data_IF_697210887321
#
_entry.id   IF_697210887321
#
_cell.length_a   1.000
_cell.length_b   1.000
_cell.length_c   1.000
_cell.angle_alpha   90.00
_cell.angle_beta   90.00
_cell.angle_gamma   90.00
#
_symmetry.space_group_name_H-M   'P 1'
#
loop_
_entity.id
_entity.type
_entity.pdbx_description
1 polymer ?
#
# COMPACT_ATOMS: atom_id res chain seq x y z
N UNK A 1 16.15 -34.99 8.63
CA UNK A 1 16.67 -33.69 9.05
C UNK A 1 16.34 -32.39 8.85
N UNK A 2 15.66 -31.37 9.66
CA UNK A 2 15.67 -29.91 8.99
C UNK A 2 17.12 -29.58 8.29
N UNK A 3 17.05 -28.95 7.21
CA UNK A 3 18.65 -28.59 6.71
C UNK A 3 18.36 -27.24 7.39
N UNK A 4 19.43 -26.40 7.96
CA UNK A 4 19.57 -25.36 8.90
C UNK A 4 19.21 -24.29 8.20
N UNK A 5 18.28 -23.40 8.79
CA UNK A 5 17.98 -22.36 7.52
C UNK A 5 19.13 -21.38 7.57
N UNK A 6 19.82 -20.62 6.13
CA UNK A 6 20.72 -20.30 5.55
C UNK A 6 20.46 -18.50 6.47
N UNK A 7 21.19 -17.74 7.43
CA UNK A 7 21.35 -16.81 8.01
C UNK A 7 21.60 -15.90 6.67
N UNK A 8 21.14 -15.15 5.80
CA UNK A 8 21.35 -13.71 5.10
C UNK A 8 22.67 -12.67 5.92
N UNK A 9 23.61 -12.95 5.73
CA UNK A 9 23.75 -12.03 6.68
C UNK A 9 24.58 -10.89 5.48
N UNK A 10 24.31 -9.42 6.17
CA UNK A 10 24.62 -8.04 5.35
C UNK A 10 25.93 -7.47 5.92
N UNK A 11 27.08 -7.99 4.98
CA UNK A 11 28.32 -7.53 5.22
C UNK A 11 28.90 -6.16 5.62
N UNK A 12 27.99 -5.37 4.61
CA UNK A 12 28.04 -3.54 4.11
C UNK A 12 26.72 -3.43 3.61
N UNK A 13 26.43 -1.98 4.10
CA UNK A 13 25.47 -1.39 3.40
C UNK A 13 25.98 0.06 3.00
N UNK A 14 25.89 0.39 1.95
CA UNK A 14 26.22 1.95 1.21
C UNK A 14 24.83 2.43 0.62
N UNK A 15 24.30 3.75 1.32
CA UNK A 15 23.16 4.80 0.72
C UNK A 15 24.17 5.29 -0.43
N UNK A 16 23.35 5.16 -1.20
CA UNK A 16 23.71 5.68 -2.88
C UNK A 16 23.28 6.80 -3.07
N UNK A 17 21.82 7.10 -2.37
CA UNK A 17 20.68 8.28 -3.11
C UNK A 17 19.81 8.38 -1.76
N UNK A 18 19.46 9.61 -1.38
CA UNK A 18 18.35 9.70 -0.33
C UNK A 18 17.02 10.82 -0.80
N UNK A 19 16.16 10.60 -1.27
CA UNK A 19 14.83 11.18 -1.94
C UNK A 19 14.10 11.98 -0.94
N UNK A 20 12.80 12.29 -1.11
CA UNK A 20 11.94 12.46 -0.27
C UNK A 20 10.96 11.00 0.14
N UNK A 21 10.70 10.37 -0.72
CA UNK A 21 9.76 9.47 -0.42
C UNK A 21 10.82 7.95 -0.24
N UNK A 22 11.81 7.91 -0.77
CA UNK A 22 12.66 6.51 -0.83
C UNK A 22 14.24 6.99 -1.01
N UNK A 23 14.83 5.76 -0.48
CA UNK A 23 16.03 5.98 -0.78
C UNK A 23 16.96 4.63 -1.28
N UNK A 24 18.21 4.65 -2.02
CA UNK A 24 18.47 3.66 -2.85
C UNK A 24 19.68 3.29 -2.03
N UNK A 25 19.68 1.97 -1.07
CA UNK A 25 20.66 1.59 -0.94
C UNK A 25 21.64 -0.06 -1.42
N UNK A 26 22.93 0.07 -1.03
CA UNK A 26 23.44 -1.11 -1.70
C UNK A 26 24.36 -2.08 -0.67
N UNK A 27 23.62 -3.22 -0.33
CA UNK A 27 24.09 -4.06 0.26
C UNK A 27 25.18 -5.45 -0.20
N UNK A 28 25.87 -5.76 0.64
CA UNK A 28 27.15 -6.80 0.23
C UNK A 28 26.51 -7.96 1.24
N UNK A 29 25.90 -8.98 0.87
CA UNK A 29 25.24 -10.02 1.84
C UNK A 29 25.59 -11.26 1.05
N UNK A 30 25.85 -11.97 2.63
CA UNK A 30 26.60 -13.08 2.48
C UNK A 30 25.40 -14.55 2.11
N UNK A 31 25.75 -15.27 0.65
CA UNK A 31 25.07 -16.26 0.05
C UNK A 31 25.00 -17.74 1.19
N UNK A 32 24.49 -18.63 0.52
CA UNK A 32 24.86 -20.02 0.67
C UNK A 32 25.92 -20.17 0.39
N UNK A 33 26.42 -21.08 0.49
CA UNK A 33 27.98 -21.83 0.00
C UNK A 33 29.35 -20.40 0.43
N UNK A 34 29.23 -19.36 1.22
CA UNK A 34 30.00 -18.03 1.71
C UNK A 34 30.32 -17.38 0.41
N UNK A 35 29.61 -17.36 -1.13
CA UNK A 35 29.98 -16.20 -1.91
C UNK A 35 29.13 -15.14 -1.16
N UNK A 36 30.09 -13.94 -1.60
CA UNK A 36 29.43 -12.55 -1.19
C UNK A 36 28.72 -11.94 -2.57
N UNK A 37 27.85 -11.55 -2.70
CA UNK A 37 26.98 -10.72 -3.95
C UNK A 37 26.26 -9.59 -3.00
N UNK A 38 26.06 -8.43 -4.38
CA UNK A 38 25.70 -7.34 -4.08
C UNK A 38 23.90 -7.05 -4.57
N UNK A 39 23.14 -6.45 -3.62
CA UNK A 39 21.66 -6.11 -3.51
C UNK A 39 21.73 -5.03 -3.59
N UNK A 40 20.91 -4.17 -4.59
CA UNK A 40 20.33 -2.66 -4.42
C UNK A 40 18.90 -2.46 -4.37
N UNK A 41 18.68 -2.02 -3.12
CA UNK A 41 17.56 -1.88 -2.19
C UNK A 41 16.96 -0.74 -2.67
N UNK A 42 15.83 -0.35 -2.74
CA UNK A 42 14.80 0.64 -2.47
C UNK A 42 13.81 0.57 -1.09
N UNK A 43 14.53 1.72 0.07
CA UNK A 43 13.81 1.61 0.70
C UNK A 43 12.72 2.42 0.85
N UNK A 44 11.75 2.22 1.42
CA UNK A 44 10.43 3.27 1.06
C UNK A 44 9.68 3.10 2.54
N UNK A 45 8.81 4.43 2.60
CA UNK A 45 7.79 4.65 4.28
C UNK A 45 6.84 3.82 3.89
N UNK A 46 6.44 2.84 3.41
CA UNK A 46 5.46 1.78 2.92
C UNK A 46 3.98 2.67 2.83
N UNK A 47 3.31 2.67 2.75
CA UNK A 47 1.62 2.62 2.31
C UNK A 47 0.32 2.24 2.97
N UNK A 48 -0.17 2.76 2.93
CA UNK A 48 -2.13 2.18 2.65
C UNK A 48 -2.92 2.37 2.15
N UNK A 49 -3.62 1.52 1.76
CA UNK A 49 -5.07 1.81 0.54
C UNK A 49 -6.20 0.93 1.34
N UNK A 50 -7.47 1.65 0.85
CA UNK A 50 -8.36 1.60 1.30
C UNK A 50 -9.65 1.33 0.22
N UNK A 51 -10.49 0.13 0.95
CA UNK A 51 -11.57 -0.50 0.56
C UNK A 51 -12.70 -0.11 1.17
N UNK A 52 -12.80 1.46 0.68
CA UNK A 52 -14.06 1.66 1.03
C UNK A 52 -15.41 0.72 0.76
N UNK A 53 -15.96 0.10 1.44
CA UNK A 53 -17.54 -0.63 0.55
C UNK A 53 -18.86 0.38 1.82
N UNK A 54 -19.71 1.13 0.62
CA UNK A 54 -20.83 1.11 1.09
C UNK A 54 -21.91 -0.12 1.23
N UNK A 55 -23.16 0.30 2.24
CA UNK A 55 -24.14 -0.64 2.25
C UNK A 55 -24.36 -1.32 0.54
N UNK A 56 -24.45 -0.88 -0.53
CA UNK A 56 -24.94 -1.58 -1.68
C UNK A 56 -23.78 -2.44 -2.22
N UNK A 57 -22.87 -2.41 -1.70
CA UNK A 57 -21.35 -3.28 -2.05
C UNK A 57 -20.21 -2.13 -3.14
N UNK A 58 -20.85 -1.06 -3.09
CA UNK A 58 -19.55 -0.26 -4.24
C UNK A 58 -18.96 0.06 -3.35
N UNK A 59 -18.09 -0.01 -4.32
CA UNK A 59 -16.71 1.10 -3.45
C UNK A 59 -15.98 2.20 -4.44
N UNK A 60 -15.49 3.35 -3.67
CA UNK A 60 -14.50 4.22 -4.64
C UNK A 60 -13.36 3.95 -5.25
N UNK A 61 -13.43 4.20 -6.68
CA UNK A 61 -11.94 4.18 -7.07
C UNK A 61 -11.53 5.47 -7.77
N UNK A 62 -10.38 5.89 -7.43
CA UNK A 62 -10.04 7.15 -7.81
C UNK A 62 -8.57 6.27 -9.12
N UNK A 63 -8.98 7.61 -10.00
CA UNK A 63 -8.33 7.73 -11.51
C UNK A 63 -7.13 8.75 -11.29
N UNK A 64 -5.98 8.32 -11.23
CA UNK A 64 -4.42 9.44 -11.22
C UNK A 64 -3.53 9.35 -11.80
N UNK A 65 -3.21 9.84 -12.56
CA UNK A 65 -1.76 9.94 -13.59
C UNK A 65 -0.50 9.38 -12.39
N UNK A 66 0.26 8.08 -13.28
CA UNK A 66 1.13 7.77 -12.35
C UNK A 66 2.80 8.23 -13.99
N UNK A 67 3.26 9.40 -13.20
CA UNK A 67 4.73 9.29 -13.59
C UNK A 67 5.50 8.41 -14.72
N UNK A 68 5.73 7.31 -13.88
CA UNK A 68 6.33 6.16 -13.96
C UNK A 68 5.99 5.23 -15.15
N UNK A 69 4.39 5.13 -15.34
CA UNK A 69 4.15 4.95 -16.37
C UNK A 69 2.95 6.12 -17.54
N UNK A 70 3.80 7.05 -17.48
CA UNK A 70 3.46 8.13 -18.40
C UNK A 70 1.57 7.54 -18.72
N UNK A 71 0.55 7.34 -17.54
CA UNK A 71 -0.53 7.15 -18.02
C UNK A 71 -1.86 7.36 -16.83
N UNK A 72 -2.58 7.53 -16.82
CA UNK A 72 -4.14 7.50 -15.23
C UNK A 72 -3.95 5.79 -14.77
N UNK A 73 -4.08 5.36 -14.00
CA UNK A 73 -4.44 4.01 -13.27
C UNK A 73 -5.95 4.18 -12.65
N UNK A 74 -6.50 3.46 -12.55
CA UNK A 74 -7.45 3.21 -11.64
C UNK A 74 -6.69 2.36 -10.40
N UNK A 75 -7.39 3.25 -9.23
CA UNK A 75 -6.22 2.64 -7.90
C UNK A 75 -7.86 2.61 -6.69
N UNK A 76 -7.30 2.59 -5.74
CA UNK A 76 -7.95 2.38 -4.68
C UNK A 76 -7.37 3.49 -3.72
N UNK A 77 -8.68 4.44 -3.03
CA UNK A 77 -7.59 5.72 -2.14
C UNK A 77 -6.42 5.01 -1.29
N UNK A 78 -5.25 5.67 -1.50
CA UNK A 78 -4.18 5.30 -0.69
C UNK A 78 -3.09 6.32 -0.22
N UNK A 79 -2.25 6.17 0.49
CA UNK A 79 -0.97 7.14 0.95
C UNK A 79 0.00 6.96 1.59
N UNK A 80 1.25 6.85 1.69
CA UNK A 80 2.11 6.83 2.41
C UNK A 80 2.29 7.04 4.22
N UNK A 81 3.19 6.67 4.65
CA UNK A 81 3.42 6.44 6.07
C UNK A 81 4.52 7.49 6.38
N UNK A 82 4.09 8.72 6.05
CA UNK A 82 5.28 9.35 5.61
C UNK A 82 4.89 10.43 7.15
N UNK A 83 4.22 10.53 7.79
CA UNK A 83 3.66 11.15 9.46
C UNK A 83 4.60 10.56 9.95
N UNK A 84 5.07 10.86 10.96
CA UNK A 84 5.68 10.28 12.28
C UNK A 84 5.15 10.34 13.12
N UNK A 85 4.92 8.99 13.56
CA UNK A 85 4.18 8.37 14.88
C UNK A 85 2.43 8.28 14.56
N UNK A 86 1.94 8.69 12.91
CA UNK A 86 0.94 8.35 13.07
C UNK A 86 0.62 6.74 12.44
N UNK A 87 -0.09 6.46 13.28
CA UNK A 87 -0.60 5.04 12.76
C UNK A 87 -1.49 4.55 11.68
N UNK A 88 -1.01 3.65 11.09
CA UNK A 88 -1.60 3.55 10.13
C UNK A 88 -2.58 3.12 9.33
N UNK A 89 -3.99 3.06 10.27
CA UNK A 89 -5.30 3.14 9.93
C UNK A 89 -5.77 4.50 10.38
N UNK A 90 -5.36 5.49 11.03
CA UNK A 90 -5.32 6.64 11.19
C UNK A 90 -4.82 7.60 9.73
N UNK A 91 -3.67 7.09 9.29
CA UNK A 91 -3.16 7.37 7.87
C UNK A 91 -4.68 6.96 6.39
N UNK A 92 -5.06 6.01 6.60
CA UNK A 92 -6.14 5.17 6.20
C UNK A 92 -7.21 6.32 5.98
N UNK A 93 -7.80 6.88 7.44
CA UNK A 93 -8.67 7.75 7.76
C UNK A 93 -8.51 9.17 7.17
N UNK A 94 -7.44 9.52 6.82
CA UNK A 94 -6.91 10.87 6.96
C UNK A 94 -7.08 10.49 5.26
N UNK A 95 -6.86 9.61 4.29
CA UNK A 95 -6.44 9.67 3.06
C UNK A 95 -7.61 9.29 2.40
N UNK A 96 -8.68 8.39 3.11
CA UNK A 96 -10.09 8.38 2.83
C UNK A 96 -10.51 9.46 2.75
N UNK A 97 -10.58 10.57 3.42
CA UNK A 97 -11.01 11.79 3.79
C UNK A 97 -9.96 12.72 2.52
N UNK A 98 -9.37 12.97 2.39
CA UNK A 98 -8.85 13.58 1.58
C UNK A 98 -8.68 13.04 0.01
N UNK A 99 -9.07 11.68 -0.20
CA UNK A 99 -9.29 11.64 -1.71
C UNK A 99 -10.70 11.50 -2.06
N UNK A 100 -11.32 10.80 -0.86
CA UNK A 100 -12.89 10.53 -1.26
C UNK A 100 -14.13 11.14 -0.88
N UNK A 101 -13.45 11.83 0.22
CA UNK A 101 -14.41 12.42 0.90
C UNK A 101 -15.62 12.17 1.54
N UNK A 102 -14.87 11.70 2.33
CA UNK A 102 -15.36 9.92 3.31
C UNK A 102 -15.05 9.75 4.29
N UNK A 103 -15.81 9.82 5.51
CA UNK A 103 -15.18 8.65 6.82
C UNK A 103 -16.03 7.79 6.78
N UNK A 104 -15.35 6.73 7.53
CA UNK A 104 -15.72 5.31 7.88
C UNK A 104 -15.81 4.99 9.61
N UNK A 105 -16.60 4.56 9.96
CA UNK A 105 -17.22 4.08 11.52
C UNK A 105 -16.46 2.44 11.71
N UNK A 106 -16.20 2.03 10.85
CA UNK A 106 -15.45 0.29 11.30
C UNK A 106 -14.25 0.02 10.30
N UNK A 107 -13.25 -0.08 10.86
CA UNK A 107 -11.74 -0.36 10.49
C UNK A 107 -11.31 -1.96 10.51
N UNK A 108 -11.03 -2.36 9.30
CA UNK A 108 -10.64 -4.02 9.42
C UNK A 108 -9.37 -4.09 8.73
N UNK A 109 -8.46 -5.24 8.96
CA UNK A 109 -7.43 -5.23 8.04
C UNK A 109 -7.71 -6.37 6.94
N UNK A 110 -7.68 -6.01 5.55
CA UNK A 110 -8.38 -6.51 4.37
C UNK A 110 -6.82 -7.56 4.21
N UNK A 111 -5.57 -7.32 3.79
CA UNK A 111 -4.10 -7.51 3.04
C UNK A 111 -3.54 -6.57 3.67
N UNK A 112 -2.14 -7.43 3.79
CA UNK A 112 -0.59 -6.72 3.82
C UNK A 112 0.14 -7.44 2.50
N UNK A 113 0.20 -6.61 1.67
CA UNK A 113 1.22 -6.27 0.74
C UNK A 113 2.69 -5.86 0.08
N UNK A 114 3.33 -6.77 0.06
CA UNK A 114 5.11 -6.93 -0.37
C UNK A 114 4.69 -6.23 -1.85
N UNK A 115 4.57 -5.14 -2.40
CA UNK A 115 4.42 -4.46 -3.72
C UNK A 115 5.53 -5.46 -4.30
N UNK A 116 6.69 -5.05 -4.08
CA UNK A 116 8.30 -5.67 -5.05
C UNK A 116 9.14 -6.07 -4.25
N UNK A 117 9.05 -7.55 -3.98
CA UNK A 117 9.81 -7.69 -2.44
C UNK A 117 11.58 -8.24 -3.35
N UNK A 118 11.37 -8.52 -4.89
CA UNK A 118 12.76 -8.88 -5.25
C UNK A 118 13.70 -7.34 -5.26
N UNK A 119 13.45 -5.85 -4.68
CA UNK A 119 14.16 -5.04 -4.78
C UNK A 119 13.89 -3.86 -3.72
N UNK A 120 12.56 -4.08 -3.26
CA UNK A 120 12.47 -2.93 -2.32
C UNK A 120 11.15 -3.66 -0.92
N UNK A 121 11.32 -2.52 -0.23
CA UNK A 121 11.22 -2.87 1.32
C UNK A 121 9.30 -2.61 1.36
N UNK A 122 9.36 -1.98 0.26
CA UNK A 122 7.39 -1.51 0.21
C UNK A 122 6.44 -2.24 0.65
N UNK A 123 5.81 -2.29 1.90
CA UNK A 123 4.61 -2.93 2.34
C UNK A 123 3.46 -2.18 2.07
N UNK A 124 2.41 -2.83 1.85
CA UNK A 124 1.44 -1.70 1.80
C UNK A 124 0.41 -2.47 2.82
N UNK A 125 -0.48 -1.92 3.42
CA UNK A 125 -1.23 -2.76 4.54
C UNK A 125 -3.00 -2.39 3.49
N UNK A 126 -3.67 -2.64 3.35
CA UNK A 126 -5.32 -2.80 2.65
C UNK A 126 -5.69 -2.65 3.91
N UNK A 127 -7.25 -1.57 3.99
CA UNK A 127 -8.23 -1.39 5.15
C UNK A 127 -9.14 -2.17 4.61
N UNK A 128 -10.25 -2.70 5.06
CA UNK A 128 -11.62 -2.08 4.64
C UNK A 128 -12.14 -1.43 5.25
N UNK A 129 -12.88 -0.75 5.25
CA UNK A 129 -13.53 1.08 5.67
C UNK A 129 -15.09 1.03 5.57
N UNK A 130 -15.84 0.75 6.83
CA UNK A 130 -17.76 0.46 6.33
C UNK A 130 -18.69 1.12 7.23
N UNK A 131 -19.66 1.45 7.02
CA UNK A 131 -20.34 2.81 7.80
C UNK A 131 -19.59 3.99 7.46
N UNK A 132 -19.84 3.90 6.09
CA UNK A 132 -19.32 5.24 5.37
C UNK A 132 -19.83 6.62 5.47
N UNK A 133 -20.16 8.03 5.39
CA UNK A 133 -20.60 9.14 5.60
C UNK A 133 -19.71 9.92 4.69
N UNK A 134 -21.12 10.88 4.02
CA UNK A 134 -19.74 11.82 3.22
C UNK A 134 -19.57 13.00 3.93
N UNK A 135 -18.12 13.71 4.04
CA UNK A 135 -18.00 14.65 4.61
C UNK A 135 -17.45 15.96 3.56
N UNK A 136 -16.93 16.75 4.01
CA UNK A 136 -16.12 17.64 2.86
C UNK A 136 -14.48 17.55 2.67
N UNK A 137 -14.59 17.43 1.28
CA UNK A 137 -13.54 16.96 0.68
C UNK A 137 -12.28 18.22 1.33
N UNK A 138 -11.02 18.04 1.46
CA UNK A 138 -10.40 19.52 1.66
C UNK A 138 -10.18 20.03 0.34
N UNK A 139 -9.60 20.94 -0.32
CA UNK A 139 -8.83 21.57 -1.16
C UNK A 139 -8.00 20.71 -2.11
N UNK A 140 -7.94 20.00 -3.43
CA UNK A 140 -7.30 19.26 -3.89
C UNK A 140 -6.08 20.36 -3.93
N UNK A 141 -4.89 19.56 -4.10
CA UNK A 141 -3.35 20.17 -4.21
C UNK A 141 -2.91 19.30 -4.95
N UNK A 142 -2.19 19.81 -6.12
CA UNK A 142 -0.94 18.96 -7.13
C UNK A 142 -1.57 17.63 -7.78
N UNK A 143 -1.25 16.78 -7.70
CA UNK A 143 -1.81 15.91 -9.00
C UNK A 143 -2.99 15.34 -8.24
N UNK A 144 -3.39 15.50 -7.08
CA UNK A 144 -4.98 15.30 -6.56
C UNK A 144 -6.31 16.32 -7.42
N UNK A 145 -5.82 16.97 -7.66
CA UNK A 145 -6.59 17.97 -8.49
C UNK A 145 -7.26 17.77 -9.60
N UNK A 146 -6.38 16.27 -10.44
CA UNK A 146 -6.71 16.36 -11.67
C UNK A 146 -7.42 14.52 -11.47
N UNK A 147 -7.18 14.66 -10.57
CA UNK A 147 -7.75 13.21 -10.15
C UNK A 147 -9.27 13.11 -10.24
N UNK A 148 -9.92 11.88 -10.64
CA UNK A 148 -11.43 11.37 -10.88
C UNK A 148 -12.04 10.64 -9.70
N UNK A 149 -12.74 10.08 -9.00
CA UNK A 149 -13.18 9.36 -8.04
C UNK A 149 -14.76 8.72 -9.08
N UNK A 150 -14.84 7.56 -9.01
CA UNK A 150 -15.89 6.96 -9.84
C UNK A 150 -16.14 5.86 -8.62
N UNK A 151 -17.62 5.47 -8.45
CA UNK A 151 -17.64 4.20 -7.73
C UNK A 151 -18.31 3.05 -8.43
N UNK A 152 -17.78 2.01 -7.77
CA UNK A 152 -18.00 0.68 -8.69
C UNK A 152 -18.20 -0.54 -8.15
N UNK A 153 -19.64 -1.17 -8.75
CA UNK A 153 -19.74 -2.43 -7.10
C UNK A 153 -18.57 -3.66 -7.35
N UNK A 154 -18.29 -4.34 -6.45
CA UNK A 154 -17.02 -4.85 -5.86
C UNK A 154 -17.30 -5.85 -6.93
N UNK A 155 -18.26 -6.48 -7.46
CA UNK A 155 -18.65 -7.64 -8.74
C UNK A 155 -17.79 -7.01 -10.40
N UNK A 156 -18.28 -5.54 -10.08
CA UNK A 156 -17.77 -4.89 -11.60
C UNK A 156 -16.34 -4.64 -11.41
N UNK A 157 -15.51 -3.78 -9.41
CA UNK A 157 -14.40 -3.64 -9.73
C UNK A 157 -13.40 -5.32 -10.42
N UNK A 158 -13.90 -6.40 -9.75
CA UNK A 158 -13.40 -7.89 -10.18
C UNK A 158 -13.67 -8.07 -11.30
N UNK A 159 -14.43 -7.81 -12.43
CA UNK A 159 -14.24 -7.77 -13.92
C UNK A 159 -13.36 -6.78 -14.51
N UNK A 160 -13.33 -5.32 -14.30
CA UNK A 160 -12.08 -4.52 -14.45
C UNK A 160 -10.90 -5.38 -14.08
N UNK A 161 -10.57 -5.77 -13.06
CA UNK A 161 -9.14 -6.12 -12.81
C UNK A 161 -8.89 -7.27 -14.31
N UNK A 162 -9.74 -8.42 -14.01
CA UNK A 162 -9.65 -9.60 -15.81
C UNK A 162 -9.46 -8.66 -16.54
N UNK A 163 -10.30 -7.63 -16.68
CA UNK A 163 -9.95 -7.52 -17.65
C UNK A 163 -8.65 -7.03 -18.37
N UNK A 164 -8.11 -6.44 -17.74
CA UNK A 164 -6.56 -5.58 -17.53
C UNK A 164 -7.02 -4.43 -17.22
N UNK A 165 -7.84 -3.35 -17.11
CA UNK A 165 -8.75 -2.27 -16.96
C UNK A 165 -7.82 -1.45 -15.54
N UNK A 166 -7.97 -2.23 -14.65
CA UNK A 166 -7.44 -2.18 -13.27
C UNK A 166 -5.76 -3.25 -12.83
N UNK A 167 -4.87 -2.04 -13.07
CA UNK A 167 -3.55 -2.93 -13.13
C UNK A 167 -2.98 -2.78 -12.20
N UNK A 168 -3.24 -2.03 -11.35
CA UNK A 168 -2.49 -1.29 -10.39
C UNK A 168 -2.55 -2.63 -8.80
N UNK A 169 -1.87 -3.02 -9.10
CA UNK A 169 -1.45 -4.17 -7.58
C UNK A 169 -2.00 -4.23 -6.61
N UNK A 170 -2.10 -2.57 -5.66
CA UNK A 170 -2.75 -2.72 -4.21
C UNK A 170 -4.55 -2.37 -4.84
N UNK A 171 -4.58 -2.29 -5.52
CA UNK A 171 -5.89 -2.43 -6.32
C UNK A 171 -6.81 -3.36 -6.43
N UNK A 172 -5.81 -4.03 -7.19
CA UNK A 172 -6.05 -5.65 -7.95
C UNK A 172 -6.19 -6.37 -6.11
N UNK A 173 -4.84 -6.61 -5.31
CA UNK A 173 -4.97 -7.27 -4.42
C UNK A 173 -6.15 -6.86 -3.36
N UNK A 174 -6.41 -5.59 -3.18
CA UNK A 174 -7.13 -5.13 -2.48
C UNK A 174 -8.82 -5.52 -2.76
N UNK A 175 -9.58 -5.32 -3.76
CA UNK A 175 -10.75 -5.94 -5.05
C UNK A 175 -10.47 -7.17 -4.79
N UNK A 176 -9.51 -8.02 -4.41
CA UNK A 176 -10.01 -9.46 -4.93
C UNK A 176 -10.36 -10.09 -3.39
N UNK A 177 -9.45 -9.45 -2.33
CA UNK A 177 -9.53 -9.90 -0.83
C UNK A 177 -10.90 -9.08 -0.48
N UNK A 178 -11.86 -8.33 -0.35
CA UNK A 178 -12.49 -7.34 -0.73
C UNK A 178 -13.94 -8.32 -0.80
N UNK A 179 -13.86 -8.83 -2.10
CA UNK A 179 -14.64 -9.74 -2.74
C UNK A 179 -14.67 -11.23 -2.01
N UNK A 180 -13.66 -11.59 -1.52
CA UNK A 180 -13.53 -13.12 -1.02
C UNK A 180 -14.47 -12.35 0.47
N UNK A 181 -14.25 -11.45 1.22
CA UNK A 181 -14.96 -11.20 2.16
C UNK A 181 -16.54 -10.92 2.08
N UNK A 182 -16.84 -10.05 1.50
CA UNK A 182 -18.14 -10.06 0.69
C UNK A 182 -18.92 -11.43 0.16
N UNK A 183 -18.01 -12.21 -0.07
CA UNK A 183 -18.97 -13.72 -0.70
C UNK A 183 -18.64 -14.71 0.17
N UNK A 184 -18.03 -13.53 1.97
CA UNK A 184 -18.22 -14.59 2.92
C UNK A 184 -17.32 -16.08 2.79
N UNK A 185 -16.39 -15.98 2.13
CA UNK A 185 -15.21 -16.98 2.18
C UNK A 185 -14.36 -17.07 3.25
N UNK A 186 -13.96 -15.40 3.91
CA UNK A 186 -12.74 -15.29 4.56
C UNK A 186 -13.40 -14.40 5.75
N UNK A 187 -12.93 -13.99 6.80
CA UNK A 187 -13.21 -12.61 7.46
C UNK A 187 -12.07 -11.72 7.40
N UNK A 188 -12.07 -10.71 7.33
CA UNK A 188 -11.03 -9.20 7.87
C UNK A 188 -10.49 -9.77 9.07
N UNK A 189 -9.24 -8.99 9.52
CA UNK A 189 -8.68 -9.09 10.35
C UNK A 189 -8.92 -8.04 11.71
N UNK A 190 -8.62 -7.76 13.14
CA UNK A 190 -8.95 -6.59 13.62
C UNK A 190 -8.19 -5.66 12.97
N UNK A 191 -8.41 -4.22 13.10
CA UNK A 191 -7.47 -3.10 12.38
C UNK A 191 -5.84 -3.21 13.22
N UNK A 192 -5.97 -3.38 14.75
CA UNK A 192 -4.95 -3.43 15.77
C UNK A 192 -3.67 -4.73 15.49
N UNK A 193 -4.49 -5.79 14.42
CA UNK A 193 -3.43 -6.79 14.08
C UNK A 193 -2.06 -6.41 13.81
N UNK A 194 -1.43 -7.47 14.45
CA UNK A 194 0.48 -6.78 14.01
C UNK A 194 0.67 -6.45 12.42
N UNK A 195 1.45 -5.90 11.93
CA UNK A 195 1.80 -5.49 10.72
C UNK A 195 3.25 -6.03 10.75
N UNK A 196 3.49 -7.55 10.50
CA UNK A 196 5.05 -7.81 10.74
C UNK A 196 6.47 -7.19 10.12
N UNK A 197 5.78 -7.36 8.26
CA UNK A 197 6.28 -6.56 7.55
C UNK A 197 6.38 -5.40 7.07
N UNK A 198 5.70 -4.67 8.16
CA UNK A 198 6.19 -2.90 8.07
C UNK A 198 7.26 -2.42 7.76
N UNK A 199 7.13 -1.83 6.73
CA UNK A 199 8.46 -0.73 5.96
C UNK A 199 8.83 -0.26 7.38
N UNK A 200 10.30 0.16 8.09
CA UNK A 200 10.84 1.02 8.48
C UNK A 200 11.79 1.76 8.58
N UNK A 201 12.79 1.06 7.37
CA UNK A 201 14.02 1.67 7.29
C UNK A 201 14.06 2.80 6.77
N UNK A 202 13.30 3.16 5.87
CA UNK A 202 13.20 4.53 5.43
C UNK A 202 13.01 5.43 6.31
N UNK A 203 11.90 5.49 7.15
CA UNK A 203 11.18 6.48 8.15
C UNK A 203 12.01 6.32 9.52
N UNK A 204 13.23 5.90 10.02
CA UNK A 204 13.96 6.01 10.82
C UNK A 204 15.70 6.52 10.41
N UNK A 205 15.73 7.13 8.82
CA UNK A 205 16.67 7.63 8.10
C UNK A 205 16.49 9.11 9.06
N UNK A 206 17.86 9.81 9.07
CA UNK A 206 17.69 11.33 9.28
C UNK A 206 17.07 12.33 8.01
N UNK A 207 16.00 12.87 8.90
CA UNK A 207 15.36 13.85 7.88
C UNK A 207 16.37 14.51 6.53
N UNK A 208 16.87 14.04 5.39
CA UNK A 208 17.45 14.77 4.31
C UNK A 208 17.21 15.98 4.26
N UNK A 209 18.75 17.25 5.27
CA UNK A 209 18.70 18.56 5.03
C UNK A 209 18.41 18.74 3.60
#
# INVERSE_FOLDING_TARGET
>A
MPVAEHIFETISSETLHTGKIFALRKDNVRMPGGKIVTREIVEHFGAVAIVAMDDEGRIPMVYQYRHPFGRRLWELPAGLLDVNGEAPHLTAARELREEAGLQAQTWRVLVDLDSTPGFSDESVRVYLATGLTQVDRPAAHDEEADMTLQWYSIDEAVRRVFSGEIVNALAVGGILAAYTVAKGFTQPRPVDTPWVDKSTAFAARPAAR
#
